data_IF_801597092721
#
_entry.id   IF_801597092721
#
_cell.length_a   1.000
_cell.length_b   1.000
_cell.length_c   1.000
_cell.angle_alpha   90.00
_cell.angle_beta   90.00
_cell.angle_gamma   90.00
#
_symmetry.space_group_name_H-M   'P 1'
#
loop_
_entity.id
_entity.type
_entity.pdbx_description
1 polymer ?
#
# COMPACT_ATOMS: atom_id res chain seq x y z
N UNK A 1 10.95 -7.72 17.38
CA UNK A 1 11.31 -6.36 16.66
C UNK A 1 10.33 -5.73 17.77
N UNK A 2 8.54 -5.78 17.82
CA UNK A 2 7.99 -4.89 17.98
C UNK A 2 8.26 -4.61 19.65
N UNK A 3 8.63 -5.65 20.77
CA UNK A 3 8.90 -6.05 21.47
C UNK A 3 10.32 -4.83 22.23
N UNK A 4 11.37 -5.07 21.10
CA UNK A 4 12.25 -4.38 21.52
C UNK A 4 12.59 -2.95 21.27
N UNK A 5 11.41 -2.01 20.72
CA UNK A 5 11.18 -1.13 20.27
C UNK A 5 10.49 -0.37 21.05
N UNK A 6 9.24 -1.14 21.95
CA UNK A 6 8.82 -0.35 22.80
C UNK A 6 9.54 -0.43 24.23
N UNK A 7 10.42 -1.38 24.44
CA UNK A 7 11.60 -1.65 25.46
C UNK A 7 12.30 -0.11 25.02
N UNK A 8 12.96 0.14 24.24
CA UNK A 8 13.86 1.18 23.42
C UNK A 8 13.28 2.27 23.81
N UNK A 9 11.70 2.73 23.66
CA UNK A 9 10.77 3.49 23.66
C UNK A 9 10.68 3.92 25.44
N UNK A 10 11.15 2.91 26.67
CA UNK A 10 10.79 2.83 27.78
C UNK A 10 9.28 2.97 28.12
N UNK A 11 8.54 2.22 27.43
CA UNK A 11 7.21 1.69 27.65
C UNK A 11 6.75 0.69 28.77
N UNK A 12 8.10 -0.45 28.95
CA UNK A 12 8.11 -1.53 29.60
C UNK A 12 7.06 -2.93 29.06
N UNK A 13 6.51 -2.53 27.85
CA UNK A 13 5.74 -3.72 26.73
C UNK A 13 6.23 -3.08 25.46
N UNK A 14 5.72 -4.44 24.69
CA UNK A 14 5.68 -4.37 23.06
C UNK A 14 4.91 -3.00 22.49
N UNK A 15 5.41 -2.75 21.92
CA UNK A 15 3.99 -1.97 20.60
C UNK A 15 3.23 -2.53 20.14
N UNK A 16 1.96 -1.81 19.55
CA UNK A 16 1.20 -2.87 19.20
C UNK A 16 1.19 -3.41 18.00
N UNK A 17 0.45 -4.42 17.53
CA UNK A 17 0.30 -4.84 15.79
C UNK A 17 0.30 -3.85 15.03
N UNK A 18 -0.52 -3.25 14.89
CA UNK A 18 -1.25 -2.54 14.24
C UNK A 18 -0.92 -1.33 14.53
N UNK A 19 -0.30 0.20 14.00
CA UNK A 19 -0.11 1.31 14.35
C UNK A 19 -1.27 2.23 13.82
N UNK A 20 -1.87 2.81 14.86
CA UNK A 20 -3.06 3.88 13.54
C UNK A 20 -2.71 5.06 13.66
N UNK A 21 -2.49 5.58 12.25
CA UNK A 21 -2.00 6.82 12.11
C UNK A 21 -3.00 7.24 12.14
N UNK A 22 -4.19 7.54 12.89
CA UNK A 22 -5.43 8.64 12.55
C UNK A 22 -6.69 8.50 11.61
N UNK A 23 -7.06 9.21 11.36
CA UNK A 23 -8.12 9.66 10.38
C UNK A 23 -7.71 9.54 9.28
N UNK A 24 -9.02 9.78 8.25
CA UNK A 24 -8.79 9.74 6.27
C UNK A 24 -7.74 10.68 6.34
N UNK A 25 -8.15 11.67 6.83
CA UNK A 25 -6.87 12.91 5.96
C UNK A 25 -5.46 12.56 6.51
N UNK A 26 -5.56 11.98 7.54
CA UNK A 26 -3.87 11.22 7.95
C UNK A 26 -3.16 10.37 7.50
N UNK A 27 -3.68 9.66 6.06
CA UNK A 27 -2.88 9.00 5.27
C UNK A 27 -1.92 10.04 4.41
N UNK A 28 -2.12 11.57 4.27
CA UNK A 28 -0.95 11.93 4.80
C UNK A 28 0.05 11.81 5.31
N UNK A 29 0.27 11.08 6.49
CA UNK A 29 1.46 10.96 7.73
C UNK A 29 1.75 9.54 7.22
N UNK A 30 1.24 9.15 6.84
CA UNK A 30 1.72 7.36 5.89
C UNK A 30 2.55 8.55 4.92
N UNK A 31 2.27 8.90 3.72
CA UNK A 31 2.46 9.49 2.86
C UNK A 31 4.17 9.89 2.81
N UNK A 32 4.25 11.27 4.19
CA UNK A 32 5.12 11.46 4.40
C UNK A 32 6.62 10.37 5.16
N UNK A 33 5.51 9.61 6.38
CA UNK A 33 6.91 8.07 6.64
C UNK A 33 7.26 7.17 5.20
N UNK A 34 6.17 7.24 4.76
CA UNK A 34 6.57 6.66 2.81
C UNK A 34 7.89 7.15 2.10
N UNK A 35 7.47 8.65 2.53
CA UNK A 35 8.98 9.71 1.41
C UNK A 35 9.94 9.59 2.38
N UNK A 36 10.23 9.36 4.01
CA UNK A 36 11.02 9.60 4.21
C UNK A 36 11.88 8.44 4.12
N UNK A 37 11.44 7.24 4.14
CA UNK A 37 11.62 6.21 3.68
C UNK A 37 12.33 5.82 2.65
N UNK A 38 11.56 6.24 1.28
CA UNK A 38 12.27 6.37 -0.06
C UNK A 38 13.64 6.80 0.10
N UNK A 39 13.83 8.22 0.43
CA UNK A 39 14.82 9.28 0.51
C UNK A 39 15.92 8.75 1.07
N UNK A 40 15.76 8.06 2.36
CA UNK A 40 16.58 7.48 3.61
C UNK A 40 17.40 6.64 2.69
N UNK A 41 16.71 5.68 2.00
CA UNK A 41 17.11 4.63 1.29
C UNK A 41 17.66 4.81 -0.48
N UNK A 42 16.91 5.87 -0.45
CA UNK A 42 17.62 6.67 -1.99
C UNK A 42 17.06 5.89 -3.37
N UNK A 43 15.81 5.54 -2.75
CA UNK A 43 15.36 4.65 -3.81
C UNK A 43 13.57 5.54 -3.61
N UNK A 44 13.48 5.46 -5.42
CA UNK A 44 11.86 5.88 -5.34
C UNK A 44 10.91 5.08 -4.79
N UNK A 45 10.04 5.54 -4.41
CA UNK A 45 8.65 5.00 -3.36
C UNK A 45 8.07 3.86 -4.48
N UNK A 46 8.07 3.64 -5.36
CA UNK A 46 7.70 2.70 -6.41
C UNK A 46 8.63 1.21 -6.09
N UNK A 47 9.43 2.01 -5.99
CA UNK A 47 10.71 0.57 -5.37
C UNK A 47 10.47 -0.02 -4.09
N UNK A 48 9.93 0.45 -2.98
CA UNK A 48 9.94 0.11 -1.58
C UNK A 48 8.49 -0.79 -1.31
N UNK A 49 9.00 -1.57 -0.52
CA UNK A 49 7.84 -3.11 -0.37
C UNK A 49 6.84 -2.84 0.61
N UNK A 50 6.29 -1.89 -0.31
CA UNK A 50 4.44 -1.11 0.49
C UNK A 50 3.41 -1.66 -0.34
N UNK A 51 2.54 -1.55 0.43
CA UNK A 51 0.97 -1.50 -0.51
C UNK A 51 0.17 -1.08 0.87
N UNK A 52 -0.99 -0.63 -0.32
CA UNK A 52 -1.81 0.17 0.56
C UNK A 52 -3.45 -0.96 0.26
N UNK A 53 -4.44 -0.71 1.18
CA UNK A 53 -5.66 -1.67 0.92
C UNK A 53 -6.52 -0.85 1.67
N UNK A 54 -8.01 -0.95 0.40
CA UNK A 54 -8.83 -0.51 0.89
C UNK A 54 -10.01 -1.46 0.95
N UNK A 55 -9.64 -2.49 2.13
CA UNK A 55 -10.57 -3.50 1.86
C UNK A 55 -12.02 -3.45 1.84
N UNK A 56 -12.36 -2.50 1.96
CA UNK A 56 -13.90 -2.19 2.99
C UNK A 56 -14.39 -0.40 2.22
N UNK A 57 -13.85 -0.65 0.92
CA UNK A 57 -14.50 0.87 0.75
C UNK A 57 -15.51 1.43 0.01
N UNK A 58 -16.19 2.16 0.19
CA UNK A 58 -17.43 2.82 0.13
C UNK A 58 -17.74 4.24 -0.16
N UNK A 59 -16.50 4.86 0.06
CA UNK A 59 -16.80 6.55 -0.05
C UNK A 59 -15.97 6.70 -1.02
N UNK A 60 -16.57 7.95 -1.75
CA UNK A 60 -15.46 8.44 -3.07
C UNK A 60 -14.35 8.85 -2.59
N UNK A 61 -14.40 9.34 -1.56
CA UNK A 61 -13.00 9.83 -0.34
C UNK A 61 -12.14 8.40 -0.72
N UNK A 62 -12.90 7.54 -0.23
CA UNK A 62 -11.52 6.24 -0.51
C UNK A 62 -11.26 6.14 -2.40
N UNK A 63 -11.68 6.28 -3.09
CA UNK A 63 -11.34 5.88 -4.42
C UNK A 63 -10.43 7.19 -4.66
N UNK A 64 -10.83 8.44 -4.16
CA UNK A 64 -9.54 9.80 -4.23
C UNK A 64 -8.42 9.21 -3.83
N UNK A 65 -8.37 8.77 -2.54
CA UNK A 65 -7.50 8.33 -1.77
C UNK A 65 -6.75 7.00 -2.57
N UNK A 66 -7.15 6.04 -3.12
CA UNK A 66 -6.37 5.11 -3.19
C UNK A 66 -5.79 5.64 -4.99
N UNK A 67 -6.71 6.24 -5.68
CA UNK A 67 -5.83 6.92 -6.67
C UNK A 67 -4.51 7.57 -6.55
N UNK A 68 -4.87 8.36 -5.70
CA UNK A 68 -3.65 9.39 -5.21
C UNK A 68 -2.11 8.54 -4.56
N UNK A 69 -2.56 7.02 -3.95
CA UNK A 69 -1.50 6.49 -3.53
C UNK A 69 -1.46 5.79 -4.89
N UNK A 70 -1.64 4.76 -5.88
CA UNK A 70 -1.40 4.90 -7.03
C UNK A 70 -0.26 5.65 -7.87
N UNK A 71 -0.90 6.88 -8.01
CA UNK A 71 -0.39 8.21 -9.01
C UNK A 71 0.98 8.17 -7.88
N UNK A 72 1.11 8.48 -6.96
CA UNK A 72 2.90 7.90 -5.81
C UNK A 72 3.63 6.97 -5.72
N UNK A 73 2.83 5.77 -7.05
CA UNK A 73 3.63 4.24 -7.36
C UNK A 73 3.57 3.69 -6.24
N UNK A 74 2.29 3.76 -5.53
CA UNK A 74 2.01 2.55 -4.77
C UNK A 74 0.52 1.95 -5.10
N UNK A 75 0.94 0.39 -5.28
CA UNK A 75 -0.23 -0.51 -5.53
C UNK A 75 -1.00 -0.55 -4.27
N UNK A 76 -2.09 -0.26 -5.11
CA UNK A 76 -3.15 -0.34 -4.06
C UNK A 76 -4.48 -1.95 -4.12
N UNK A 77 -4.88 -2.16 -2.85
CA UNK A 77 -5.87 -3.25 -2.89
C UNK A 77 -7.38 -2.78 -2.63
N UNK A 78 -8.23 -3.61 -3.38
CA UNK A 78 -9.61 -2.69 -3.45
C UNK A 78 -10.54 -4.16 -2.72
N UNK A 79 -10.86 -4.37 -2.01
CA UNK A 79 -12.10 -5.04 -1.37
C UNK A 79 -13.15 -5.03 -2.26
N UNK A 80 -13.24 -4.20 -2.84
CA UNK A 80 -14.78 -4.18 -3.43
C UNK A 80 -14.79 -3.71 -4.75
N UNK A 81 -15.46 -4.22 -5.65
CA UNK A 81 -15.59 -4.04 -7.09
C UNK A 81 -15.26 -2.71 -7.54
N UNK A 82 -14.78 -1.67 -8.19
CA UNK A 82 -15.28 -0.66 -8.54
C UNK A 82 -16.11 -0.52 -9.85
N UNK A 83 -16.94 0.82 -9.99
CA UNK A 83 -18.17 0.83 -10.97
C UNK A 83 -16.69 1.02 -12.32
N UNK A 84 -16.41 0.58 -12.64
CA UNK A 84 -15.56 0.85 -13.80
C UNK A 84 -14.99 -0.54 -14.58
N UNK A 85 -15.39 -1.35 -14.48
CA UNK A 85 -15.50 -2.99 -15.41
C UNK A 85 -16.26 -2.82 -16.18
N UNK A 86 -16.43 -1.65 -16.79
CA UNK A 86 -17.93 -1.92 -18.18
C UNK A 86 -17.17 -1.25 -18.99
N UNK A 87 -16.16 -0.89 -19.06
CA UNK A 87 -14.87 -1.12 -19.88
C UNK A 87 -13.61 -1.25 -19.98
N UNK A 88 -12.97 -2.26 -20.49
CA UNK A 88 -11.99 -2.94 -21.03
C UNK A 88 -10.68 -2.02 -20.96
N UNK A 89 -11.01 -0.57 -21.51
CA UNK A 89 -9.71 0.08 -21.30
C UNK A 89 -10.02 0.64 -19.95
N UNK A 90 -10.56 1.29 -19.27
CA UNK A 90 -10.40 1.87 -17.71
C UNK A 90 -9.78 0.79 -16.77
N UNK A 91 -10.36 -0.17 -16.87
CA UNK A 91 -10.11 -1.73 -16.49
C UNK A 91 -8.43 -1.69 -16.13
N UNK A 92 -8.23 -2.12 -17.83
CA UNK A 92 -6.49 -2.25 -17.85
C UNK A 92 -5.76 -0.90 -17.67
N UNK A 93 -6.03 0.33 -17.18
CA UNK A 93 -5.63 1.71 -17.39
C UNK A 93 -5.34 1.57 -15.82
N UNK A 94 -6.27 0.95 -14.69
CA UNK A 94 -6.15 0.87 -13.71
C UNK A 94 -5.39 -0.37 -13.19
N UNK A 95 -5.90 -1.10 -13.48
CA UNK A 95 -4.96 -2.53 -12.93
C UNK A 95 -3.55 -2.83 -13.73
N UNK A 96 -3.06 -2.32 -14.67
CA UNK A 96 -1.45 -2.98 -15.47
C UNK A 96 -1.69 -1.64 -15.81
N UNK A 97 -1.79 -0.71 -16.94
CA UNK A 97 -1.18 0.18 -17.69
C UNK A 97 -0.38 1.81 -16.54
N UNK A 98 -1.53 1.63 -15.35
CA UNK A 98 -1.16 2.37 -14.20
C UNK A 98 0.57 2.10 -13.56
N UNK A 99 0.68 0.73 -13.67
CA UNK A 99 1.70 -0.12 -13.02
C UNK A 99 3.19 1.06 -13.88
N UNK A 100 3.16 0.67 -15.20
CA UNK A 100 4.17 1.26 -16.18
C UNK A 100 4.28 2.98 -16.58
N UNK A 101 3.13 3.38 -15.86
CA UNK A 101 2.78 4.88 -16.02
C UNK A 101 4.00 5.42 -14.41
N UNK A 102 3.10 5.06 -13.33
CA UNK A 102 4.13 5.32 -12.03
C UNK A 102 4.39 4.37 -10.76
N UNK A 103 4.61 3.33 -11.52
CA UNK A 103 4.70 1.93 -10.66
C UNK A 103 3.55 1.40 -9.15
N UNK A 104 2.94 1.59 -9.36
CA UNK A 104 1.82 1.67 -8.59
C UNK A 104 0.22 1.15 -9.38
N UNK A 105 -0.82 0.08 -9.23
CA UNK A 105 -1.84 -0.51 -9.72
C UNK A 105 -2.54 -0.45 -8.83
N UNK A 106 -4.08 -0.88 -9.29
CA UNK A 106 -4.99 -1.10 -8.57
C UNK A 106 -4.74 -2.67 -8.34
N UNK A 107 -5.15 -3.61 -7.59
CA UNK A 107 -5.79 -5.01 -7.30
C UNK A 107 -7.33 -5.46 -6.41
N UNK A 108 -8.03 -5.60 -7.66
CA UNK A 108 -9.20 -5.78 -7.49
C UNK A 108 -9.71 -6.73 -7.01
N UNK A 109 -9.84 -7.76 -5.46
CA UNK A 109 -10.15 -9.11 -4.65
C UNK A 109 -10.80 -8.63 -4.12
N UNK A 110 -12.00 -9.41 -4.01
CA UNK A 110 -13.02 -9.47 -3.10
C UNK A 110 -12.98 -10.43 -1.72
N UNK A 111 -12.17 -11.38 -1.83
CA UNK A 111 -11.75 -12.70 -1.14
C UNK A 111 -10.41 -12.13 -0.34
N UNK A 112 -10.90 -12.10 1.70
CA UNK A 112 -9.78 -11.69 2.01
C UNK A 112 -8.56 -12.14 2.50
N UNK A 113 -8.59 -13.35 2.54
CA UNK A 113 -7.30 -14.54 2.20
C UNK A 113 -6.36 -14.40 1.06
N UNK A 114 -7.79 -14.50 0.05
CA UNK A 114 -6.60 -14.16 -1.58
C UNK A 114 -5.94 -12.69 -1.45
N UNK A 115 -6.93 -12.17 -1.25
CA UNK A 115 -6.11 -10.42 -0.95
C UNK A 115 -4.39 -10.32 -0.19
N UNK A 116 -4.75 -11.09 0.83
CA UNK A 116 -3.68 -10.99 1.63
C UNK A 116 -2.48 -11.64 1.28
N UNK A 117 -2.45 -12.82 0.33
CA UNK A 117 -1.65 -13.44 0.10
C UNK A 117 -0.77 -12.56 -1.46
N UNK A 118 -1.87 -12.31 -1.92
CA UNK A 118 -1.62 -11.23 -3.34
C UNK A 118 -0.79 -9.74 -2.82
N UNK A 119 -0.67 -9.48 -1.31
CA UNK A 119 -0.27 -8.46 -1.13
C UNK A 119 0.55 -8.40 -0.32
N UNK A 120 1.27 -9.94 0.17
CA UNK A 120 2.44 -10.00 0.66
C UNK A 120 3.26 -10.29 -0.67
N UNK A 121 3.26 -11.51 -1.41
CA UNK A 121 3.38 -11.52 -2.98
C UNK A 121 4.13 -10.41 -3.44
N UNK A 122 3.11 -9.41 -3.80
CA UNK A 122 3.71 -7.97 -3.82
C UNK A 122 4.84 -7.75 -3.03
N UNK A 123 4.60 -7.37 -2.21
CA UNK A 123 5.79 -7.13 -0.54
C UNK A 123 6.97 -7.77 -1.13
N UNK A 124 6.97 -9.03 -1.01
CA UNK A 124 7.91 -10.04 -1.28
C UNK A 124 8.62 -9.82 -2.59
N UNK A 125 8.18 -9.83 -4.03
CA UNK A 125 8.55 -8.92 -5.04
C UNK A 125 9.60 -7.76 -5.02
N UNK A 126 8.44 -6.82 -4.72
CA UNK A 126 9.78 -5.62 -4.00
C UNK A 126 11.36 -5.68 -3.32
N UNK A 127 10.84 -6.98 -2.07
CA UNK A 127 11.87 -6.80 -1.82
C UNK A 127 13.27 -7.62 -2.70
N UNK A 128 12.78 -8.86 -3.34
CA UNK A 128 13.27 -9.28 -4.12
C UNK A 128 14.15 -8.39 -5.22
N UNK A 129 13.73 -7.07 -5.53
CA UNK A 129 13.74 -6.21 -6.62
C UNK A 129 15.20 -5.12 -5.81
N UNK A 130 14.93 -5.14 -4.65
CA UNK A 130 16.16 -4.16 -4.14
C UNK A 130 17.00 -5.17 -3.46
N UNK A 131 17.12 -6.65 -3.93
CA UNK A 131 18.29 -7.39 -3.45
C UNK A 131 18.18 -7.71 -1.71
N UNK A 132 17.03 -7.87 -1.43
CA UNK A 132 16.71 -8.18 0.19
C UNK A 132 16.22 -9.59 0.51
N UNK A 133 16.55 -10.60 0.99
CA UNK A 133 16.41 -11.87 1.34
C UNK A 133 15.27 -11.49 2.00
N UNK A 134 14.39 -12.86 1.78
CA UNK A 134 12.68 -13.66 2.03
C UNK A 134 13.02 -13.76 3.67
#
# INVERSE_FOLDING_TARGET
>A
MLAALGETAGLGKSLPPVWHFGSCVDNSRVVILVSALAEKLGVPIKSLPIAASAAEWVTEKAAAIGTGAVALGVTVHLGVTPPVLGSPAVASLLTEKSEELFGGKFIVEVEPEKASQMLFEHIKEARRNLGLTT
#
